data_IF_188937453677
#
_entry.id   IF_188937453677
#
_cell.length_a   1.000
_cell.length_b   1.000
_cell.length_c   1.000
_cell.angle_alpha   90.00
_cell.angle_beta   90.00
_cell.angle_gamma   90.00
#
_symmetry.space_group_name_H-M   'P 1'
#
loop_
_entity.id
_entity.type
_entity.pdbx_description
1 polymer ?
#
# COMPACT_ATOMS: atom_id res chain seq x y z
N UNK A 1 -1.14 9.87 8.57
CA UNK A 1 -0.86 8.34 8.85
C UNK A 1 -1.83 7.44 8.31
N UNK A 2 -1.39 6.62 7.72
CA UNK A 2 -2.04 5.63 7.09
C UNK A 2 -2.25 4.25 8.02
N UNK A 3 -3.81 3.71 8.03
CA UNK A 3 -4.13 2.77 8.84
C UNK A 3 -4.19 1.24 7.88
N UNK A 4 -3.66 0.36 7.79
CA UNK A 4 -3.29 -1.03 6.44
C UNK A 4 -4.24 -2.07 7.57
N UNK A 5 -4.94 -2.09 7.06
CA UNK A 5 -6.23 -3.39 7.66
C UNK A 5 -6.55 -4.79 6.63
N UNK A 6 -6.25 -5.71 6.69
CA UNK A 6 -6.51 -7.06 5.94
C UNK A 6 -7.82 -7.61 6.63
N UNK A 7 -8.40 -7.21 5.55
CA UNK A 7 -10.20 -8.26 5.49
C UNK A 7 -9.81 -9.34 4.65
N UNK A 8 -9.26 -9.45 4.27
CA UNK A 8 -8.86 -10.83 3.43
C UNK A 8 -8.98 -12.12 4.30
N UNK A 9 -9.25 -13.41 4.22
CA UNK A 9 -9.65 -14.03 4.72
C UNK A 9 -7.77 -15.16 5.03
N UNK A 10 -6.85 -14.65 4.00
CA UNK A 10 -5.21 -15.08 4.29
C UNK A 10 -4.46 -14.07 4.76
N UNK A 11 -3.38 -14.41 5.22
CA UNK A 11 -2.19 -13.71 5.37
C UNK A 11 -1.79 -12.70 4.38
N UNK A 12 -1.44 -11.63 4.50
CA UNK A 12 -0.62 -10.68 3.36
C UNK A 12 0.26 -10.09 3.40
N UNK A 13 0.88 -9.74 2.54
CA UNK A 13 2.72 -8.46 3.00
C UNK A 13 2.34 -7.44 2.33
N UNK A 14 1.98 -6.32 3.03
CA UNK A 14 2.27 -5.09 2.29
C UNK A 14 3.37 -4.51 2.24
N UNK A 15 3.84 -3.70 0.99
CA UNK A 15 4.85 -3.54 0.45
C UNK A 15 4.62 -1.66 0.49
N UNK A 16 5.24 -1.12 0.52
CA UNK A 16 5.53 0.55 0.58
C UNK A 16 6.59 1.29 -0.02
N UNK A 17 6.76 1.81 -1.10
CA UNK A 17 7.65 2.83 -1.76
C UNK A 17 7.42 4.38 -1.71
N UNK A 18 8.11 4.64 -1.49
CA UNK A 18 8.30 6.32 -1.41
C UNK A 18 8.57 7.07 -2.70
N UNK A 19 7.92 7.91 -3.03
CA UNK A 19 8.22 8.91 -4.24
C UNK A 19 9.58 9.32 -4.06
N UNK A 20 10.39 10.11 -5.57
CA UNK A 20 11.23 10.73 -5.68
C UNK A 20 11.12 12.13 -4.68
N UNK A 21 12.25 12.05 -3.74
CA UNK A 21 12.48 13.04 -2.90
C UNK A 21 12.26 12.78 -1.00
N UNK A 22 10.93 11.96 -0.88
CA UNK A 22 10.34 11.81 -0.08
C UNK A 22 10.96 10.39 0.65
N UNK A 23 10.93 10.39 2.23
CA UNK A 23 11.84 9.25 2.75
C UNK A 23 10.54 8.33 2.51
N UNK A 24 11.64 7.07 2.96
CA UNK A 24 10.86 5.68 3.48
C UNK A 24 9.73 5.78 4.81
N UNK A 25 8.56 5.30 4.65
CA UNK A 25 7.93 4.98 5.62
C UNK A 25 8.38 4.09 6.92
N UNK A 26 8.36 4.27 7.89
CA UNK A 26 8.68 3.46 8.91
C UNK A 26 9.48 1.95 8.55
N UNK A 27 8.22 1.14 7.91
CA UNK A 27 8.84 -0.18 7.50
C UNK A 27 8.43 0.20 5.69
N UNK A 28 9.04 -0.53 5.21
CA UNK A 28 8.58 -0.87 3.51
C UNK A 28 7.90 -2.25 3.50
N UNK A 29 8.12 -2.93 4.01
CA UNK A 29 7.19 -4.66 3.78
C UNK A 29 7.03 -5.84 5.80
N UNK A 30 6.01 -5.84 5.39
CA UNK A 30 5.78 -6.13 6.77
C UNK A 30 4.67 -7.22 6.66
N UNK A 31 4.39 -8.76 7.28
CA UNK A 31 3.54 -9.70 7.45
C UNK A 31 1.91 -8.85 8.04
N UNK A 32 1.02 -9.49 7.60
CA UNK A 32 -0.11 -8.18 8.36
C UNK A 32 -1.21 -9.97 8.11
N UNK A 33 -1.78 -10.13 8.50
CA UNK A 33 -2.49 -11.68 9.50
C UNK A 33 -3.81 -10.71 8.85
N UNK A 34 -4.64 -11.80 8.53
CA UNK A 34 -6.58 -11.75 8.95
C UNK A 34 -7.15 -11.28 9.51
N UNK A 35 -7.75 -9.92 9.72
CA UNK A 35 -8.23 -9.07 10.86
C UNK A 35 -7.20 -8.12 11.37
N UNK A 36 -5.92 -8.09 11.24
CA UNK A 36 -4.81 -7.48 11.68
C UNK A 36 -5.03 -5.90 11.07
N UNK A 37 -4.40 -4.96 11.58
CA UNK A 37 -4.10 -3.69 11.24
C UNK A 37 -2.67 -3.46 11.63
N UNK A 38 -2.01 -2.50 10.79
CA UNK A 38 -0.73 -2.06 11.10
C UNK A 38 -1.49 -0.17 11.07
N UNK A 39 -0.18 0.65 12.00
CA UNK A 39 -0.25 2.16 11.77
C UNK A 39 0.92 2.40 11.16
N UNK A 40 0.99 3.33 10.10
CA UNK A 40 2.22 3.60 9.29
C UNK A 40 1.74 5.35 9.58
N UNK A 41 3.07 6.06 10.20
CA UNK A 41 3.34 7.73 10.16
C UNK A 41 3.46 7.77 9.15
N UNK A 42 3.59 8.91 8.22
CA UNK A 42 3.99 9.44 6.98
C UNK A 42 4.29 10.56 7.37
N UNK A 43 5.10 11.34 6.60
CA UNK A 43 5.48 13.30 6.92
C UNK A 43 4.71 13.93 5.96
N UNK A 44 4.16 15.03 5.93
CA UNK A 44 3.68 16.20 5.48
C UNK A 44 4.25 16.14 3.82
N UNK A 45 3.90 15.98 2.78
CA UNK A 45 4.52 15.94 1.55
C UNK A 45 4.87 14.92 1.06
N UNK A 46 4.27 13.70 2.28
CA UNK A 46 5.23 12.36 1.47
C UNK A 46 4.23 12.24 0.31
N UNK A 47 4.94 11.31 -0.49
CA UNK A 47 4.35 10.80 -2.04
C UNK A 47 4.87 9.33 -2.12
N UNK A 48 4.03 8.64 -2.36
CA UNK A 48 4.50 7.31 -3.03
C UNK A 48 3.35 6.18 -3.12
N UNK A 49 3.45 5.09 -2.90
CA UNK A 49 2.52 3.76 -3.16
C UNK A 49 2.85 3.02 -2.72
N UNK A 50 1.34 2.23 -1.83
CA UNK A 50 0.78 0.98 -1.04
C UNK A 50 0.36 -0.17 -1.99
N UNK A 51 0.73 -1.33 -1.77
CA UNK A 51 0.56 -2.51 -2.59
C UNK A 51 0.23 -3.26 -0.84
N UNK A 52 -0.34 -4.81 -1.08
CA UNK A 52 -0.69 -6.07 -0.51
C UNK A 52 0.17 -7.27 -1.52
N UNK A 53 1.27 -8.08 -1.23
CA UNK A 53 1.41 -9.22 -1.43
C UNK A 53 0.31 -10.82 -1.14
N UNK A 54 0.98 -11.32 -1.57
CA UNK A 54 0.11 -12.58 -1.60
C UNK A 54 1.26 -13.75 -1.85
N UNK A 55 0.77 -14.98 -1.12
CA UNK A 55 1.05 -16.43 -1.28
C UNK A 55 2.42 -16.07 -0.91
N UNK A 56 3.17 -15.45 0.08
CA UNK A 56 4.78 -14.98 0.53
C UNK A 56 5.24 -16.35 0.94
N UNK A 57 6.34 -16.41 0.87
CA UNK A 57 7.19 -17.33 1.59
C UNK A 57 8.58 -16.71 1.66
N UNK A 58 9.06 -16.18 2.96
CA UNK A 58 10.54 -15.82 3.60
C UNK A 58 11.14 -16.45 4.42
N UNK A 59 12.85 -16.55 4.21
CA UNK A 59 13.78 -16.93 5.15
C UNK A 59 13.51 -16.08 6.85
N UNK A 60 14.25 -16.60 7.45
CA UNK A 60 14.68 -15.73 8.63
C UNK A 60 15.08 -14.59 8.71
N UNK A 61 15.82 -14.24 7.56
CA UNK A 61 16.73 -13.31 7.14
C UNK A 61 15.55 -12.22 6.10
N UNK A 62 14.64 -12.58 5.99
CA UNK A 62 13.90 -11.89 5.25
C UNK A 62 13.73 -11.83 3.78
N UNK A 63 14.66 -12.86 3.57
CA UNK A 63 14.55 -13.34 1.74
C UNK A 63 14.01 -14.49 1.53
N UNK A 64 13.00 -14.25 0.15
CA UNK A 64 12.01 -15.35 -0.22
C UNK A 64 10.90 -14.79 -1.51
N UNK A 65 10.46 -15.24 -1.42
CA UNK A 65 9.09 -14.67 -2.87
C UNK A 65 7.60 -14.98 -2.18
N UNK A 66 6.69 -13.91 -3.19
CA UNK A 66 5.79 -13.67 -3.05
C UNK A 66 5.18 -14.27 -4.58
N UNK A 67 3.98 -14.68 -4.93
CA UNK A 67 3.41 -15.02 -5.74
C UNK A 67 2.68 -13.54 -6.97
N UNK A 68 2.21 -12.79 -6.02
CA UNK A 68 1.73 -11.50 -6.64
C UNK A 68 2.47 -10.39 -5.92
N UNK A 69 2.85 -9.45 -6.89
CA UNK A 69 3.41 -7.80 -5.60
C UNK A 69 4.53 -8.27 -5.73
N UNK A 70 5.70 -9.22 -5.49
CA UNK A 70 6.83 -9.34 -5.21
C UNK A 70 7.56 -8.13 -5.84
N UNK A 71 8.38 -7.89 -4.43
CA UNK A 71 9.47 -6.51 -4.32
C UNK A 71 11.04 -6.78 -4.60
N UNK A 72 11.35 -8.34 -5.09
CA UNK A 72 12.49 -8.56 -5.40
C UNK A 72 13.02 -9.85 -4.16
N UNK A 73 11.97 -10.27 -4.10
CA UNK A 73 12.28 -11.59 -3.10
C UNK A 73 12.56 -10.83 -1.58
N UNK A 74 11.99 -9.67 -0.89
CA UNK A 74 12.47 -9.40 0.05
C UNK A 74 11.16 -9.29 1.01
N UNK A 75 11.19 -9.03 2.36
CA UNK A 75 9.87 -8.81 3.01
C UNK A 75 10.06 -7.53 3.39
N UNK A 76 10.84 -6.40 3.52
CA UNK A 76 11.26 -5.37 3.52
C UNK A 76 11.55 -4.89 1.83
N UNK A 77 10.71 -4.04 1.07
CA UNK A 77 11.14 -3.71 -0.05
C UNK A 77 12.20 -2.90 -0.49
N UNK A 78 12.77 -2.05 0.63
CA UNK A 78 14.09 -1.32 0.35
C UNK A 78 13.59 -0.54 -0.77
N UNK A 79 13.01 0.49 -1.09
CA UNK A 79 12.93 1.04 -1.86
C UNK A 79 12.38 0.19 -3.46
N UNK A 80 12.43 -0.87 -3.36
CA UNK A 80 11.68 -1.88 -4.72
C UNK A 80 10.33 -1.66 -4.81
N UNK A 81 10.06 -1.61 -5.95
CA UNK A 81 8.61 -1.67 -6.62
C UNK A 81 7.97 -2.80 -6.67
N UNK A 82 6.24 -3.26 -7.07
CA UNK A 82 5.67 -4.26 -6.52
C UNK A 82 6.37 -4.71 -8.85
N UNK A 83 6.19 -5.81 -8.65
CA UNK A 83 6.22 -6.89 -9.92
C UNK A 83 4.30 -7.21 -10.27
N UNK A 84 4.30 -6.30 -11.42
CA UNK A 84 2.95 -6.42 -11.91
C UNK A 84 2.59 -7.87 -12.68
N UNK A 85 1.51 -8.13 -12.47
CA UNK A 85 0.41 -7.88 -11.87
C UNK A 85 -0.09 -7.31 -10.02
N UNK A 86 -0.76 -5.68 -9.82
CA UNK A 86 -0.82 -5.59 -8.61
C UNK A 86 -1.64 -4.23 -8.64
N UNK A 87 -2.40 -4.26 -7.84
CA UNK A 87 -3.68 -3.39 -7.27
C UNK A 87 -2.86 -2.55 -6.32
N UNK A 88 -2.56 -1.45 -6.57
CA UNK A 88 -1.96 -0.05 -6.26
C UNK A 88 -2.93 0.85 -5.39
N UNK A 89 -2.34 1.61 -4.11
CA UNK A 89 -2.87 2.74 -3.79
C UNK A 89 -1.83 3.98 -4.11
N UNK A 90 -2.15 4.74 -4.70
CA UNK A 90 -1.02 5.98 -5.12
C UNK A 90 -1.66 6.85 -4.41
N UNK A 91 -0.52 7.71 -3.78
CA UNK A 91 -1.07 8.65 -3.11
C UNK A 91 0.25 10.37 -3.00
N UNK A 92 0.08 11.30 -2.91
CA UNK A 92 0.62 12.87 -2.66
C UNK A 92 -0.29 13.46 -1.52
N UNK A 93 0.29 13.36 -0.75
CA UNK A 93 0.53 13.94 0.96
C UNK A 93 0.65 15.75 0.17
N UNK A 94 -0.40 16.69 0.97
CA UNK A 94 0.07 18.01 0.91
C UNK A 94 1.16 18.48 2.02
N UNK A 95 1.72 19.77 1.79
CA UNK A 95 2.42 19.75 2.54
C UNK A 95 1.51 21.78 3.18
N UNK A 96 1.91 21.59 4.60
CA UNK A 96 0.64 22.63 5.18
C UNK A 96 -0.55 22.48 5.36
N UNK A 97 -1.76 23.27 3.94
CA UNK A 97 -2.91 23.24 3.84
C UNK A 97 -3.05 23.29 2.53
N UNK A 98 -2.28 22.25 1.59
CA UNK A 98 -2.02 22.32 0.24
C UNK A 98 -3.36 20.61 0.26
N UNK A 99 -3.65 20.67 -1.10
CA UNK A 99 -4.36 18.83 -1.09
C UNK A 99 -3.84 18.15 -1.35
N UNK A 100 -4.30 16.62 -0.81
CA UNK A 100 -3.93 15.41 -0.98
C UNK A 100 -4.25 15.00 -2.10
N UNK A 101 -3.73 14.50 -2.80
CA UNK A 101 -3.97 13.75 -4.61
C UNK A 101 -3.83 11.96 -3.85
N UNK A 102 -5.03 11.38 -4.40
CA UNK A 102 -4.66 10.24 -3.82
C UNK A 102 -5.52 8.64 -4.80
N UNK A 103 -5.31 7.81 -5.30
CA UNK A 103 -6.19 7.01 -6.01
C UNK A 103 -6.15 5.77 -5.92
N UNK A 104 -6.93 4.20 -6.03
CA UNK A 104 -6.69 3.46 -6.61
C UNK A 104 -6.29 2.96 -7.87
N UNK A 105 -5.12 2.34 -8.61
CA UNK A 105 -4.88 2.10 -9.75
C UNK A 105 -4.50 0.45 -9.99
N UNK A 106 -5.06 0.48 -11.09
CA UNK A 106 -4.82 -1.16 -12.02
C UNK A 106 -4.22 -0.70 -13.40
N UNK A 107 -3.14 0.55 -13.03
CA UNK A 107 -2.23 0.38 -14.45
C UNK A 107 -1.53 -0.72 -14.71
N UNK A 108 -1.14 -1.27 -13.26
CA UNK A 108 -0.50 -2.08 -13.24
C UNK A 108 -0.66 -3.93 -12.93
N UNK A 109 -2.03 -3.66 -13.52
CA UNK A 109 -3.15 -5.05 -13.06
C UNK A 109 -3.42 -4.94 -12.13
N UNK A 110 -4.15 -6.25 -11.65
CA UNK A 110 -4.69 -6.37 -10.60
C UNK A 110 -4.29 -7.78 -9.82
N UNK A 111 -4.28 -7.57 -8.38
CA UNK A 111 -4.09 -9.02 -7.40
C UNK A 111 -5.25 -8.86 -6.45
N UNK A 112 -5.71 -8.03 -5.61
CA UNK A 112 -6.36 -7.62 -4.63
C UNK A 112 -7.19 -6.62 -4.57
N UNK A 113 -8.65 -6.93 -3.98
CA UNK A 113 -9.72 -5.98 -3.79
C UNK A 113 -8.99 -4.51 -2.87
N UNK A 114 -8.97 -3.59 -3.28
CA UNK A 114 -8.71 -2.31 -2.23
C UNK A 114 -9.73 -1.23 -2.17
N UNK A 115 -9.92 -0.62 -0.68
CA UNK A 115 -10.78 0.72 -0.86
C UNK A 115 -9.67 1.22 0.39
N UNK A 116 -9.91 2.25 -0.40
CA UNK A 116 -8.92 3.78 0.80
C UNK A 116 -10.08 4.29 1.15
N UNK A 117 -10.16 4.85 2.04
CA UNK A 117 -11.30 5.50 3.12
C UNK A 117 -10.40 6.82 3.79
N UNK A 118 -10.65 8.18 3.31
CA UNK A 118 -10.20 9.20 4.11
C UNK A 118 -10.84 9.81 5.15
N UNK A 119 -9.71 9.84 6.02
CA UNK A 119 -10.22 10.11 7.12
C UNK A 119 -10.05 11.48 8.17
N UNK A 120 -11.02 12.39 8.78
CA UNK A 120 -10.09 13.55 9.47
C UNK A 120 -10.23 14.72 8.21
N UNK A 121 -11.20 14.37 7.43
CA UNK A 121 -11.12 15.65 5.94
C UNK A 121 -11.71 17.22 6.82
N UNK A 122 -10.67 17.83 6.07
CA UNK A 122 -10.68 19.29 6.81
C UNK A 122 -10.52 20.10 5.59
N UNK A 123 -11.13 20.82 5.88
CA UNK A 123 -11.22 22.20 4.81
C UNK A 123 -12.80 22.02 4.12
N UNK A 124 -12.89 22.89 2.49
CA UNK A 124 -14.06 22.91 2.03
C UNK A 124 -14.34 21.60 0.91
N UNK A 125 -13.81 20.66 0.86
CA UNK A 125 -14.44 19.95 -0.44
C UNK A 125 -14.21 18.30 0.28
N UNK A 126 -15.20 17.86 -0.09
CA UNK A 126 -15.15 16.65 0.56
C UNK A 126 -14.28 15.36 -0.29
N UNK A 127 -13.18 14.90 0.69
CA UNK A 127 -12.37 13.61 0.60
C UNK A 127 -13.36 12.46 0.02
N UNK A 128 -13.37 11.54 -1.09
CA UNK A 128 -13.72 10.85 -1.61
C UNK A 128 -13.07 9.49 -1.42
N UNK A 129 -14.13 8.41 -1.03
CA UNK A 129 -13.42 6.88 -1.18
C UNK A 129 -12.69 6.46 -2.41
N UNK A 130 -11.84 6.04 -2.72
CA UNK A 130 -11.52 5.03 -3.47
C UNK A 130 -11.15 3.55 -3.34
N UNK A 131 -11.47 2.96 -4.95
CA UNK A 131 -11.49 1.87 -4.46
C UNK A 131 -11.64 1.08 -5.65
N UNK A 132 -10.90 -0.26 -5.62
CA UNK A 132 -11.85 -1.68 -6.25
C UNK A 132 -11.84 -2.45 -5.58
N UNK A 133 -13.24 -2.91 -5.16
CA UNK A 133 -13.82 -3.83 -4.54
C UNK A 133 -14.70 -4.91 -4.93
N UNK A 134 -14.13 -5.40 -5.68
CA UNK A 134 -14.97 -6.67 -6.54
C UNK A 134 -13.28 -7.12 -7.29
N UNK A 135 -13.67 -8.56 -7.19
CA UNK A 135 -12.55 -9.52 -7.81
C UNK A 135 -12.62 -9.46 -9.06
N UNK A 136 -11.54 -9.00 -9.90
CA UNK A 136 -11.77 -8.62 -11.13
C UNK A 136 -10.93 -10.28 -11.75
N UNK A 137 -10.84 -11.18 -10.90
CA UNK A 137 -9.96 -12.18 -11.41
C UNK A 137 -11.17 -13.50 -11.79
N UNK A 138 -11.80 -12.97 -11.73
CA UNK A 138 -13.49 -13.84 -11.86
C UNK A 138 -14.42 -13.41 -12.66
#
# INVERSE_FOLDING_TARGET
IFTITNNCPYTIWPGTLAGAGTPALPTTGFQLDSGQAVKLTSVPGWSGRIWARTGCTFDATGIGKCQTGDCGGRLECDGNGAAPPTSLFEITIGQGDQQDYYDVSMVDGYNLPMLVLPRGVYGKSACNATGCVTDINR
#
